data_IF_747355044794
#
_entry.id   IF_747355044794
#
_cell.length_a   1.000
_cell.length_b   1.000
_cell.length_c   1.000
_cell.angle_alpha   90.00
_cell.angle_beta   90.00
_cell.angle_gamma   90.00
#
_symmetry.space_group_name_H-M   'P 1'
#
loop_
_entity.id
_entity.type
_entity.pdbx_description
1 polymer ?
#
# COMPACT_ATOMS: atom_id res chain seq x y z
N UNK A 1 -3.85 -37.88 3.82
CA UNK A 1 -2.37 -37.51 3.90
C UNK A 1 -2.13 -36.88 2.28
N UNK A 2 -1.99 -35.93 2.16
CA UNK A 2 -0.71 -35.37 1.60
C UNK A 2 -0.55 -33.69 1.26
N UNK A 3 0.41 -33.10 1.68
CA UNK A 3 1.26 -31.70 2.44
C UNK A 3 0.77 -30.47 1.69
N UNK A 4 0.48 -29.70 2.28
CA UNK A 4 0.41 -27.97 1.85
C UNK A 4 1.93 -28.09 0.56
N UNK A 5 1.72 -27.26 -0.45
CA UNK A 5 2.44 -26.00 -0.82
C UNK A 5 1.73 -24.95 -1.49
N UNK A 6 2.37 -23.40 -0.63
CA UNK A 6 1.74 -22.32 -1.40
C UNK A 6 2.66 -22.35 -3.06
N UNK A 7 1.71 -22.23 -3.90
CA UNK A 7 2.62 -21.20 -5.41
C UNK A 7 1.78 -20.75 -5.70
N UNK A 8 1.68 -19.55 -5.02
CA UNK A 8 0.79 -18.19 -5.95
C UNK A 8 1.96 -17.96 -7.40
N UNK A 9 1.89 -18.12 -8.53
CA UNK A 9 2.56 -17.28 -9.63
C UNK A 9 1.44 -16.80 -10.47
N UNK A 10 1.24 -15.58 -10.07
CA UNK A 10 0.26 -14.69 -11.03
C UNK A 10 1.06 -14.90 -12.23
N UNK A 11 0.92 -14.88 -13.69
CA UNK A 11 0.84 -14.76 -15.05
C UNK A 11 0.82 -13.44 -14.86
N UNK A 12 1.48 -12.50 -15.42
CA UNK A 12 1.60 -11.62 -16.50
C UNK A 12 3.10 -10.61 -16.35
N UNK A 13 4.49 -11.34 -17.05
CA UNK A 13 4.61 -9.83 -18.07
C UNK A 13 5.00 -10.26 -19.28
N UNK A 14 3.69 -9.57 -20.15
CA UNK A 14 4.33 -9.40 -21.67
C UNK A 14 5.52 -8.70 -21.74
N UNK A 15 6.69 -9.95 -22.82
CA UNK A 15 7.31 -9.17 -23.24
C UNK A 15 7.46 -8.67 -24.54
N UNK A 16 7.16 -7.18 -24.66
CA UNK A 16 7.62 -6.63 -25.76
C UNK A 16 9.15 -6.32 -26.21
N UNK A 17 9.69 -7.17 -27.28
CA UNK A 17 10.88 -7.26 -27.69
C UNK A 17 10.78 -6.71 -28.56
N UNK A 18 10.73 -5.01 -28.86
CA UNK A 18 11.54 -4.19 -29.80
C UNK A 18 12.92 -4.84 -29.50
N UNK A 19 13.03 -5.08 -31.12
CA UNK A 19 14.59 -5.32 -30.93
C UNK A 19 15.06 -3.73 -31.73
N UNK A 20 16.04 -3.59 -31.02
CA UNK A 20 16.60 -2.22 -31.46
C UNK A 20 18.72 -2.72 -31.91
N UNK A 21 18.47 -2.80 -33.05
CA UNK A 21 19.94 -2.93 -33.67
C UNK A 21 20.57 -2.13 -33.54
N UNK A 22 21.72 -1.93 -33.08
CA UNK A 22 22.95 -0.88 -32.78
C UNK A 22 23.71 -0.70 -33.64
N UNK A 23 24.05 0.41 -34.23
CA UNK A 23 25.38 0.79 -35.39
C UNK A 23 26.36 0.14 -34.50
N UNK A 24 27.36 -0.94 -35.11
CA UNK A 24 28.76 -0.70 -34.92
C UNK A 24 29.67 1.03 -35.48
N UNK A 25 29.87 1.26 -34.72
CA UNK A 25 30.80 2.23 -34.58
C UNK A 25 32.32 2.07 -34.26
N UNK A 26 33.17 1.79 -35.50
CA UNK A 26 34.70 1.79 -35.04
C UNK A 26 35.47 2.61 -34.67
N UNK A 27 36.15 3.21 -34.09
CA UNK A 27 37.13 4.34 -34.01
C UNK A 27 36.89 4.59 -32.44
N UNK A 28 38.56 5.11 -31.88
CA UNK A 28 39.64 5.22 -30.95
C UNK A 28 38.93 6.66 -30.81
N UNK A 29 38.53 7.24 -29.34
CA UNK A 29 38.50 8.15 -28.51
C UNK A 29 38.05 8.20 -27.32
N UNK A 30 38.53 9.03 -26.43
CA UNK A 30 38.65 8.59 -25.06
C UNK A 30 37.20 9.63 -24.41
N UNK A 31 36.91 9.16 -22.94
CA UNK A 31 36.32 9.47 -22.33
C UNK A 31 34.79 9.82 -22.45
N UNK A 32 34.01 8.99 -22.18
CA UNK A 32 32.06 9.14 -21.92
C UNK A 32 31.81 9.53 -20.59
N UNK A 33 31.83 10.68 -20.19
CA UNK A 33 30.99 11.63 -19.36
C UNK A 33 29.92 10.89 -18.33
N UNK A 34 31.30 10.36 -17.09
CA UNK A 34 30.01 8.99 -16.05
C UNK A 34 29.02 9.77 -15.06
N UNK A 35 27.92 10.67 -15.91
CA UNK A 35 27.42 11.18 -15.27
C UNK A 35 25.81 11.01 -15.36
N UNK A 36 25.23 10.47 -16.08
CA UNK A 36 24.09 9.48 -16.02
C UNK A 36 23.22 8.66 -15.01
N UNK A 37 24.03 8.10 -14.07
CA UNK A 37 23.66 7.17 -13.69
C UNK A 37 22.81 7.36 -11.95
N UNK A 38 22.72 8.66 -11.56
CA UNK A 38 22.39 8.95 -9.93
C UNK A 38 20.53 9.27 -9.93
N UNK A 39 20.24 9.71 -10.85
CA UNK A 39 18.82 10.47 -10.71
C UNK A 39 17.70 9.18 -10.75
N UNK A 40 17.67 8.06 -11.59
CA UNK A 40 16.84 6.58 -11.46
C UNK A 40 17.09 6.49 -10.10
N UNK A 41 17.41 6.04 -9.42
CA UNK A 41 17.57 4.87 -8.28
C UNK A 41 16.41 6.02 -6.97
N UNK A 42 16.93 7.03 -6.94
CA UNK A 42 16.16 8.03 -5.87
C UNK A 42 14.69 8.00 -6.17
N UNK A 43 13.92 8.77 -7.69
CA UNK A 43 12.78 8.10 -7.76
C UNK A 43 12.54 6.79 -7.46
N UNK A 44 12.89 6.12 -7.76
CA UNK A 44 11.91 4.42 -7.59
C UNK A 44 12.48 4.00 -5.73
N UNK A 45 12.88 4.43 -5.24
CA UNK A 45 13.00 4.44 -3.67
C UNK A 45 11.47 5.42 -2.88
N UNK A 46 11.64 6.72 -3.55
CA UNK A 46 10.38 7.35 -3.28
C UNK A 46 8.63 7.00 -3.43
N UNK A 47 9.22 6.38 -4.79
CA UNK A 47 7.66 5.71 -5.22
C UNK A 47 7.33 4.29 -4.19
N UNK A 48 8.12 3.55 -4.36
CA UNK A 48 8.08 2.05 -2.91
C UNK A 48 7.99 2.69 -1.50
N UNK A 49 8.46 3.85 -0.76
CA UNK A 49 7.51 3.98 0.28
C UNK A 49 6.11 4.98 0.23
N UNK A 50 5.48 5.45 -1.05
CA UNK A 50 4.49 5.77 -1.08
C UNK A 50 3.63 4.56 -1.22
N UNK A 51 3.72 3.81 -2.28
CA UNK A 51 3.01 2.69 -1.78
C UNK A 51 2.76 1.71 -0.48
N UNK A 52 4.39 1.40 -0.06
CA UNK A 52 3.50 0.59 1.17
C UNK A 52 3.15 1.43 2.22
N UNK A 53 2.88 2.98 2.26
CA UNK A 53 2.18 3.82 3.05
C UNK A 53 0.87 3.47 2.39
N UNK A 54 0.22 4.09 1.39
CA UNK A 54 -0.89 3.41 1.30
C UNK A 54 -1.32 2.12 1.70
N UNK A 55 -0.71 1.20 1.15
CA UNK A 55 -1.07 -0.27 1.80
C UNK A 55 -1.30 -0.75 3.23
N UNK A 56 -0.49 0.16 4.54
CA UNK A 56 -0.52 0.45 5.43
C UNK A 56 -1.74 1.29 6.06
N UNK A 57 -2.05 1.85 5.12
CA UNK A 57 -3.53 2.68 5.67
C UNK A 57 -4.52 2.19 5.15
N UNK A 58 -4.82 1.27 4.13
CA UNK A 58 -5.85 0.34 3.48
C UNK A 58 -5.32 -0.54 4.74
N UNK A 59 -4.43 -1.09 5.36
CA UNK A 59 -4.82 -2.53 6.18
C UNK A 59 -5.58 -1.42 7.74
N UNK A 60 -5.02 -0.52 8.07
CA UNK A 60 -5.68 0.11 9.10
C UNK A 60 -7.30 0.62 9.08
N UNK A 61 -7.63 0.36 7.99
CA UNK A 61 -8.98 0.86 7.62
C UNK A 61 -9.66 -0.52 8.09
N UNK A 62 -9.08 -1.25 6.86
CA UNK A 62 -9.85 -2.66 7.47
C UNK A 62 -9.99 -2.97 8.45
N UNK A 63 -9.01 -3.12 9.03
CA UNK A 63 -8.92 -3.13 11.18
C UNK A 63 -9.92 -2.55 11.64
N UNK A 64 -10.06 -1.30 11.39
CA UNK A 64 -10.83 -0.52 12.52
C UNK A 64 -12.18 -1.01 11.84
N UNK A 65 -12.17 -1.25 10.52
CA UNK A 65 -14.23 -1.56 10.39
C UNK A 65 -14.18 -2.92 11.20
N UNK A 66 -13.23 -4.18 11.23
CA UNK A 66 -13.25 -5.69 11.82
C UNK A 66 -13.62 -4.83 13.50
N UNK A 67 -12.80 -4.28 13.86
CA UNK A 67 -13.01 -3.55 15.23
C UNK A 67 -14.52 -3.15 15.60
N UNK A 68 -14.85 -2.14 14.71
CA UNK A 68 -16.03 -1.42 14.85
C UNK A 68 -17.31 -3.11 14.93
N UNK A 69 -17.46 -3.18 14.17
CA UNK A 69 -18.07 -4.98 13.59
C UNK A 69 -18.00 -5.80 14.66
N UNK A 70 -17.10 -5.96 15.67
CA UNK A 70 -16.86 -7.07 16.33
C UNK A 70 -17.47 -5.86 17.81
N UNK A 71 -16.93 -4.83 18.02
CA UNK A 71 -18.07 -3.67 19.17
C UNK A 71 -19.17 -4.15 19.10
N UNK A 72 -20.12 -3.77 17.88
CA UNK A 72 -21.17 -3.56 17.49
C UNK A 72 -22.09 -5.14 18.02
N UNK A 73 -21.58 -5.94 17.60
CA UNK A 73 -21.47 -7.80 17.68
C UNK A 73 -21.77 -8.08 18.96
N UNK A 74 -20.91 -7.56 19.55
CA UNK A 74 -20.52 -7.77 21.15
C UNK A 74 -21.75 -7.21 22.50
N UNK A 75 -21.82 -5.62 21.43
CA UNK A 75 -23.01 -4.71 22.40
C UNK A 75 -24.13 -5.04 22.03
N UNK A 76 -24.63 -5.61 20.66
CA UNK A 76 -26.08 -6.41 20.79
C UNK A 76 -25.78 -7.59 21.52
N UNK A 77 -25.18 -8.09 22.55
CA UNK A 77 -25.37 -9.70 23.31
C UNK A 77 -24.78 -9.13 24.28
N UNK A 78 -24.82 -7.61 24.84
CA UNK A 78 -24.14 -7.40 26.69
C UNK A 78 -25.60 -7.03 27.06
N UNK A 79 -25.64 -7.82 28.37
CA UNK A 79 -27.07 -7.03 29.32
C UNK A 79 -26.39 -6.47 30.64
N UNK A 80 -24.87 -6.61 31.02
CA UNK A 80 -24.34 -6.07 31.59
C UNK A 80 -24.27 -3.90 32.04
N UNK A 81 -24.75 -3.34 32.49
CA UNK A 81 -24.80 -1.93 32.37
C UNK A 81 -22.94 -1.35 32.17
N UNK A 82 -22.23 -1.93 32.50
CA UNK A 82 -20.68 -1.10 32.74
C UNK A 82 -20.07 -1.57 30.84
N UNK A 83 -20.91 -2.56 30.88
CA UNK A 83 -19.82 -3.63 29.36
C UNK A 83 -21.07 -2.15 28.19
N UNK A 84 -22.43 -1.76 28.65
CA UNK A 84 -23.15 -1.12 27.64
C UNK A 84 -22.00 -0.25 27.17
N UNK A 85 -21.67 0.55 28.53
CA UNK A 85 -20.98 2.38 28.49
C UNK A 85 -19.64 1.86 27.79
N UNK A 86 -19.00 0.78 28.25
CA UNK A 86 -17.33 0.45 27.16
C UNK A 86 -17.55 0.13 25.83
N UNK A 87 -18.91 -0.80 25.25
CA UNK A 87 -18.76 -0.52 23.80
C UNK A 87 -19.10 0.59 23.34
N UNK A 88 -20.07 1.47 23.74
CA UNK A 88 -20.92 2.84 23.51
C UNK A 88 -19.63 3.21 23.32
N UNK A 89 -18.95 3.68 24.25
CA UNK A 89 -17.26 3.91 24.51
C UNK A 89 -16.37 3.54 22.93
N UNK A 90 -16.38 2.62 22.91
CA UNK A 90 -15.13 1.62 22.12
C UNK A 90 -15.72 1.48 20.53
N UNK A 91 -17.41 2.01 20.17
CA UNK A 91 -17.73 2.31 18.90
C UNK A 91 -17.60 3.76 18.59
N UNK A 92 -17.39 4.44 19.66
CA UNK A 92 -17.41 5.41 19.03
C UNK A 92 -16.16 6.18 18.49
N UNK A 93 -14.77 5.44 20.03
CA UNK A 93 -13.68 6.04 19.53
C UNK A 93 -12.70 4.84 18.16
N UNK A 94 -13.32 4.07 17.56
CA UNK A 94 -13.15 3.38 16.28
C UNK A 94 -13.51 4.30 15.25
N UNK A 95 -14.96 4.53 15.24
CA UNK A 95 -15.48 5.37 14.77
C UNK A 95 -14.95 6.30 14.11
N UNK A 96 -13.87 6.93 15.10
CA UNK A 96 -13.04 8.55 15.39
C UNK A 96 -11.61 7.80 14.67
N UNK A 97 -11.84 7.09 14.88
CA UNK A 97 -9.94 6.37 14.41
C UNK A 97 -10.05 6.39 12.92
N UNK A 98 -11.46 5.31 12.87
CA UNK A 98 -11.58 5.21 10.92
C UNK A 98 -11.76 6.07 10.11
N UNK A 99 -12.34 7.28 10.44
CA UNK A 99 -12.66 8.69 10.02
C UNK A 99 -11.49 9.30 9.58
N UNK A 100 -10.72 9.47 10.37
CA UNK A 100 -9.00 9.96 10.67
C UNK A 100 -8.41 9.44 9.72
N UNK A 101 -8.23 7.63 9.61
CA UNK A 101 -7.96 6.95 8.61
C UNK A 101 -8.10 7.20 7.45
N UNK A 102 -9.42 7.03 6.75
CA UNK A 102 -9.83 8.10 5.99
C UNK A 102 -9.53 8.75 5.20
N UNK A 103 -9.73 10.27 5.92
CA UNK A 103 -9.09 11.85 5.36
C UNK A 103 -7.60 11.58 5.36
N UNK A 104 -7.01 10.66 5.96
CA UNK A 104 -5.56 10.64 5.17
C UNK A 104 -5.34 9.63 4.39
N UNK A 105 -5.75 8.90 3.62
CA UNK A 105 -5.99 8.29 2.61
C UNK A 105 -6.49 8.88 1.64
N UNK A 106 -7.30 9.57 1.80
CA UNK A 106 -8.26 10.67 0.64
C UNK A 106 -7.01 11.71 0.35
N UNK A 107 -6.59 12.07 1.19
CA UNK A 107 -5.67 13.51 1.00
C UNK A 107 -4.40 12.79 0.30
N UNK A 108 -3.47 11.76 1.02
CA UNK A 108 -2.41 10.62 -0.07
C UNK A 108 -2.85 10.63 -1.14
N UNK A 109 -4.40 10.08 -1.66
CA UNK A 109 -4.94 10.15 -3.25
C UNK A 109 -4.72 11.04 -4.10
N UNK A 110 -5.34 12.80 -3.17
CA UNK A 110 -5.67 13.88 -4.34
C UNK A 110 -4.10 14.37 -4.27
N UNK A 111 -3.00 13.85 -3.55
CA UNK A 111 -1.60 14.28 -3.94
C UNK A 111 -0.95 13.35 -4.78
N UNK A 112 -1.41 12.33 -5.23
CA UNK A 112 -1.01 11.12 -6.45
C UNK A 112 -1.66 11.94 -7.57
N UNK A 113 -2.81 12.56 -7.71
CA UNK A 113 -3.30 13.54 -9.15
C UNK A 113 -2.98 14.42 -9.45
N UNK A 114 -2.28 15.18 -8.74
CA UNK A 114 -1.54 16.93 -9.05
C UNK A 114 0.04 16.46 -9.74
N UNK A 115 0.53 15.34 -10.15
CA UNK A 115 1.24 15.43 -10.63
C UNK A 115 1.68 14.04 -12.14
#
# INVERSE_FOLDING_TARGET
MFRNNFHIFIHNIYINSKERVFPVYTGLSSAAPTSLRKVSRHRKRKNKIHEKHISELKSHIEEAKLEINLAIDNFNNVTEPKLIDFYIYKISSEQTRFEQLLSEYKNLEDWTQTF
#
